data_IF_319203595737
#
_entry.id   IF_319203595737
#
_cell.length_a   1.000
_cell.length_b   1.000
_cell.length_c   1.000
_cell.angle_alpha   90.00
_cell.angle_beta   90.00
_cell.angle_gamma   90.00
#
_symmetry.space_group_name_H-M   'P 1'
#
loop_
_entity.id
_entity.type
_entity.pdbx_description
1 polymer ?
#
# COMPACT_ATOMS: atom_id res chain seq x y z
N UNK A 1 -42.51 22.04 43.40
CA UNK A 1 -41.28 21.16 43.85
C UNK A 1 -41.32 19.88 43.80
N UNK A 2 -40.52 19.81 42.16
CA UNK A 2 -40.53 18.45 41.63
C UNK A 2 -38.80 18.07 40.96
N UNK A 3 -38.62 17.27 41.39
CA UNK A 3 -37.27 16.38 41.03
C UNK A 3 -35.84 16.77 40.65
N UNK A 4 -35.10 15.79 41.35
CA UNK A 4 -34.36 14.84 40.62
C UNK A 4 -33.13 14.65 41.48
N UNK A 5 -33.02 13.96 42.56
CA UNK A 5 -31.56 13.55 42.75
C UNK A 5 -30.93 12.72 42.24
N UNK A 6 -30.09 13.41 41.22
CA UNK A 6 -29.58 12.71 40.23
C UNK A 6 -28.33 11.71 40.74
N UNK A 7 -28.46 10.54 40.38
CA UNK A 7 -27.65 9.38 41.03
C UNK A 7 -26.38 9.29 39.73
N UNK A 8 -25.14 10.15 40.38
CA UNK A 8 -23.78 9.93 39.57
C UNK A 8 -23.52 8.50 39.44
N UNK A 9 -23.43 8.29 38.00
CA UNK A 9 -22.56 6.91 37.51
C UNK A 9 -21.52 7.20 37.83
N UNK A 10 -20.82 6.32 38.70
CA UNK A 10 -19.64 6.45 39.24
C UNK A 10 -18.86 5.69 38.24
N UNK A 11 -17.99 6.48 36.83
CA UNK A 11 -17.39 5.09 35.96
C UNK A 11 -16.35 6.52 35.92
N UNK A 12 -15.74 7.00 36.35
CA UNK A 12 -14.43 7.41 36.75
C UNK A 12 -13.16 5.97 36.61
N UNK A 13 -12.53 6.34 36.06
CA UNK A 13 -11.18 5.14 35.56
C UNK A 13 -11.85 3.55 35.31
N UNK A 14 -11.29 2.99 34.30
CA UNK A 14 -10.78 2.68 34.03
C UNK A 14 -10.01 2.19 32.47
N UNK A 15 -8.77 1.96 32.52
CA UNK A 15 -7.58 1.57 31.36
C UNK A 15 -7.89 2.06 30.27
N UNK A 16 -7.04 3.12 29.51
CA UNK A 16 -6.39 2.86 28.89
C UNK A 16 -4.36 3.45 29.32
N UNK A 17 -3.57 2.57 30.39
CA UNK A 17 -2.45 2.61 30.21
C UNK A 17 -1.84 1.85 28.87
N UNK A 18 -2.01 2.90 28.12
CA UNK A 18 -1.52 2.34 26.64
C UNK A 18 -0.11 2.66 27.17
N UNK A 19 1.19 2.40 27.48
CA UNK A 19 2.06 2.25 27.10
C UNK A 19 2.47 2.81 25.84
N UNK A 20 3.01 4.15 25.99
CA UNK A 20 4.00 4.40 25.03
C UNK A 20 4.85 3.53 24.42
N UNK A 21 4.96 2.12 23.72
CA UNK A 21 5.25 1.53 23.41
C UNK A 21 6.27 2.69 22.69
N UNK A 22 7.39 3.63 22.96
CA UNK A 22 8.62 3.72 22.97
C UNK A 22 8.98 3.07 21.90
N UNK A 23 8.38 3.88 20.57
CA UNK A 23 9.08 3.14 19.15
C UNK A 23 11.03 2.51 19.19
N UNK A 24 10.64 1.42 19.40
CA UNK A 24 12.38 0.63 19.77
C UNK A 24 12.67 0.85 18.54
N UNK A 25 13.92 1.83 18.48
CA UNK A 25 14.57 1.87 17.18
C UNK A 25 15.49 1.02 16.90
N UNK A 26 14.80 -0.27 17.88
CA UNK A 26 15.74 -1.59 17.03
C UNK A 26 15.24 -2.51 15.83
N UNK A 27 15.42 -1.74 15.24
CA UNK A 27 15.27 -2.76 13.73
C UNK A 27 15.91 -1.62 12.12
N UNK A 28 16.97 -0.82 12.67
CA UNK A 28 17.67 -0.25 12.26
C UNK A 28 18.92 -1.02 11.88
N UNK A 29 18.46 -2.47 11.26
CA UNK A 29 19.89 -3.14 11.61
C UNK A 29 19.77 -4.21 9.98
N UNK A 30 18.97 -4.12 9.90
CA UNK A 30 18.79 -4.59 7.72
C UNK A 30 18.85 -3.45 6.77
N UNK A 31 19.47 -2.72 7.27
CA UNK A 31 19.69 -1.35 6.31
C UNK A 31 20.96 -1.71 5.92
N UNK A 32 22.02 -3.02 5.98
CA UNK A 32 23.08 -3.56 5.65
C UNK A 32 22.94 -4.93 4.86
N UNK A 33 22.11 -5.72 4.73
CA UNK A 33 21.64 -6.29 3.71
C UNK A 33 21.60 -5.90 1.40
N UNK A 34 22.65 -4.84 1.50
CA UNK A 34 22.76 -4.51 0.43
C UNK A 34 23.82 -4.98 -0.51
N UNK A 35 24.40 -6.00 0.57
CA UNK A 35 25.82 -6.66 -0.46
C UNK A 35 25.81 -7.98 -0.54
N UNK A 36 24.76 -8.68 -0.23
CA UNK A 36 24.67 -10.10 -0.62
C UNK A 36 23.63 -10.27 -1.92
N UNK A 37 23.03 -9.49 -2.79
CA UNK A 37 22.91 -10.38 -4.00
C UNK A 37 23.57 -10.43 -5.41
N UNK A 38 24.87 -10.39 -5.44
CA UNK A 38 25.41 -11.16 -6.10
C UNK A 38 26.53 -11.78 -6.11
N UNK A 39 26.10 -12.96 -5.34
CA UNK A 39 26.86 -14.16 -4.78
C UNK A 39 26.56 -15.64 -4.86
N UNK A 40 24.98 -15.28 -5.00
CA UNK A 40 24.32 -16.64 -5.38
C UNK A 40 23.66 -17.11 -6.74
N UNK A 41 24.40 -16.14 -7.52
CA UNK A 41 24.02 -15.99 -9.39
C UNK A 41 24.97 -17.23 -10.25
N UNK A 42 26.33 -17.75 -9.57
CA UNK A 42 27.11 -18.66 -10.34
C UNK A 42 26.71 -20.14 -10.86
N UNK A 43 26.01 -20.72 -10.23
CA UNK A 43 25.82 -22.02 -9.74
C UNK A 43 24.32 -22.65 -10.20
N UNK A 44 22.93 -21.95 -10.19
CA UNK A 44 22.30 -22.15 -10.37
C UNK A 44 21.33 -21.28 -11.56
N UNK A 45 21.10 -21.77 -12.39
CA UNK A 45 20.52 -21.15 -13.83
C UNK A 45 18.77 -20.91 -13.07
N UNK A 46 18.67 -19.95 -12.45
CA UNK A 46 17.65 -19.52 -11.96
C UNK A 46 16.65 -18.88 -12.55
N UNK A 47 15.60 -19.71 -13.21
CA UNK A 47 15.13 -18.55 -14.19
C UNK A 47 14.12 -17.56 -13.52
N UNK A 48 14.02 -16.75 -14.04
CA UNK A 48 13.43 -15.44 -14.10
C UNK A 48 11.76 -15.69 -13.14
N UNK A 49 11.57 -14.22 -12.21
CA UNK A 49 9.73 -14.81 -11.78
C UNK A 49 9.33 -14.28 -12.82
N UNK A 50 8.28 -14.75 -13.18
CA UNK A 50 6.94 -14.40 -14.36
C UNK A 50 5.94 -13.94 -13.32
N UNK A 51 5.69 -12.63 -13.65
CA UNK A 51 4.38 -11.80 -13.00
C UNK A 51 2.90 -12.05 -14.38
N UNK A 52 2.15 -12.16 -13.79
CA UNK A 52 0.66 -12.38 -14.39
C UNK A 52 0.28 -10.94 -14.82
N UNK A 53 0.23 -10.12 -13.74
CA UNK A 53 -0.25 -9.25 -13.60
C UNK A 53 0.55 -8.35 -12.74
N UNK A 54 0.76 -7.25 -12.23
CA UNK A 54 1.46 -5.98 -11.14
C UNK A 54 0.63 -4.86 -11.20
N UNK A 55 -0.33 -4.81 -10.01
CA UNK A 55 -1.15 -3.82 -9.93
C UNK A 55 -0.42 -2.70 -9.33
N UNK A 56 -0.90 -1.75 -9.88
CA UNK A 56 -0.05 -0.35 -8.81
C UNK A 56 -1.75 0.76 -8.41
N UNK A 57 -1.54 0.94 -7.42
CA UNK A 57 -2.64 1.77 -6.47
C UNK A 57 -2.50 2.85 -5.93
N UNK A 58 -2.08 3.54 -6.90
CA UNK A 58 -2.22 5.36 -6.65
C UNK A 58 -2.81 6.26 -5.58
N UNK A 59 -2.23 6.24 -4.27
CA UNK A 59 -3.32 7.11 -3.51
C UNK A 59 -3.10 8.74 -3.47
N UNK A 60 -3.58 9.79 -3.13
CA UNK A 60 -3.62 10.96 -2.66
C UNK A 60 -4.20 12.15 -2.49
N UNK A 61 -3.76 13.25 -1.87
CA UNK A 61 -4.91 14.02 -1.29
C UNK A 61 -4.92 15.39 -2.88
N UNK A 62 -4.54 15.34 -3.85
CA UNK A 62 -4.67 15.91 -5.00
C UNK A 62 -4.99 14.67 -6.27
N UNK A 63 -5.91 15.25 -6.58
CA UNK A 63 -6.45 14.62 -7.98
C UNK A 63 -5.59 14.86 -9.09
N UNK A 64 -4.84 16.08 -9.27
CA UNK A 64 -4.74 16.66 -10.58
C UNK A 64 -3.32 16.00 -10.12
N UNK A 65 -2.47 15.98 -9.30
CA UNK A 65 -1.06 15.23 -9.37
C UNK A 65 -1.18 14.07 -9.43
N UNK A 66 -2.23 13.07 -9.12
CA UNK A 66 -2.62 11.63 -9.43
C UNK A 66 -3.02 11.59 -10.80
N UNK A 67 -4.04 12.67 -11.43
CA UNK A 67 -3.77 12.54 -12.88
C UNK A 67 -2.35 12.61 -14.14
N UNK A 68 -2.05 13.46 -13.78
CA UNK A 68 -0.80 13.91 -13.80
C UNK A 68 0.50 12.86 -14.30
N UNK A 69 0.65 12.10 -12.82
CA UNK A 69 2.00 10.81 -12.36
C UNK A 69 1.11 10.02 -13.15
N UNK A 70 -0.21 9.51 -13.04
CA UNK A 70 -0.59 8.55 -13.95
C UNK A 70 -0.61 7.79 -15.42
N UNK A 71 -0.26 9.91 -15.94
CA UNK A 71 -0.30 10.04 -17.55
C UNK A 71 1.39 10.03 -17.67
N UNK A 72 2.39 10.19 -16.56
CA UNK A 72 3.39 9.54 -16.91
C UNK A 72 3.77 8.48 -16.59
N UNK A 73 3.28 7.87 -15.89
CA UNK A 73 3.62 6.11 -15.62
C UNK A 73 2.81 5.61 -16.98
N UNK A 74 1.64 5.66 -17.82
CA UNK A 74 1.11 5.42 -18.94
C UNK A 74 2.10 5.57 -20.10
N UNK A 75 3.21 6.93 -20.27
CA UNK A 75 3.49 6.78 -20.83
C UNK A 75 5.30 5.97 -20.52
N UNK A 76 5.80 5.89 -19.58
CA UNK A 76 6.95 4.79 -19.11
C UNK A 76 6.28 3.78 -20.04
N UNK A 77 5.14 3.11 -19.41
CA UNK A 77 4.78 1.55 -20.17
C UNK A 77 4.54 1.49 -22.05
N UNK A 78 4.51 3.21 -21.99
CA UNK A 78 4.41 2.92 -23.74
C UNK A 78 5.73 2.87 -24.76
N UNK A 79 6.97 3.32 -23.89
CA UNK A 79 8.23 3.54 -24.37
C UNK A 79 9.13 2.13 -24.31
N UNK A 80 8.71 1.33 -23.13
CA UNK A 80 9.23 0.32 -22.85
C UNK A 80 8.41 -1.05 -23.47
N UNK A 81 7.31 -0.79 -24.30
CA UNK A 81 6.60 -1.40 -25.16
C UNK A 81 5.49 -2.70 -23.68
N UNK A 82 5.52 -2.26 -22.87
CA UNK A 82 4.50 -3.28 -21.61
C UNK A 82 3.42 -2.96 -22.01
N UNK A 83 2.51 -3.68 -21.90
CA UNK A 83 0.71 -3.99 -21.98
C UNK A 83 0.85 -3.51 -20.90
N UNK A 84 0.16 -2.52 -20.74
CA UNK A 84 -0.77 -1.93 -19.59
C UNK A 84 -2.65 -1.94 -19.94
N UNK A 85 -3.12 -1.79 -18.86
CA UNK A 85 -5.01 -1.79 -18.83
C UNK A 85 -5.11 -0.11 -18.70
N UNK A 86 -6.27 0.39 -18.62
CA UNK A 86 -7.14 2.12 -18.80
C UNK A 86 -6.79 1.97 -17.02
N UNK A 87 -6.63 3.27 -16.84
CA UNK A 87 -6.13 3.86 -15.40
C UNK A 87 -7.97 4.11 -15.09
N UNK A 88 -8.21 2.94 -13.78
CA UNK A 88 -9.05 2.84 -12.68
C UNK A 88 -9.42 3.38 -12.46
N UNK A 89 -10.37 4.91 -11.90
CA UNK A 89 -10.47 5.77 -10.75
C UNK A 89 -11.08 4.85 -9.37
N UNK A 90 -11.19 4.87 -8.46
CA UNK A 90 -11.68 4.15 -7.44
C UNK A 90 -12.19 4.89 -6.78
N UNK A 91 -13.48 4.68 -5.93
CA UNK A 91 -14.21 6.27 -5.11
C UNK A 91 -13.39 6.80 -4.24
N UNK A 92 -13.59 7.84 -4.21
CA UNK A 92 -12.41 8.46 -2.74
C UNK A 92 -12.52 7.87 -1.20
N UNK A 93 -11.55 7.44 -0.77
CA UNK A 93 -11.60 8.06 0.76
C UNK A 93 -12.34 9.47 1.63
N UNK A 94 -13.31 9.53 2.18
CA UNK A 94 -13.63 11.05 3.20
C UNK A 94 -13.23 10.39 4.78
N UNK A 95 -12.62 11.16 5.03
CA UNK A 95 -12.20 11.39 6.97
C UNK A 95 -12.74 12.36 7.34
N UNK A 96 -13.87 12.36 8.03
CA UNK A 96 -13.98 13.69 8.39
C UNK A 96 -13.89 13.34 9.98
N UNK A 97 -13.47 14.74 10.68
CA UNK A 97 -12.95 14.77 11.93
C UNK A 97 -13.80 16.18 12.42
N UNK A 98 -14.22 15.51 13.60
CA UNK A 98 -15.20 17.18 14.47
C UNK A 98 -14.48 17.56 15.55
N UNK A 99 -14.18 18.74 15.58
CA UNK A 99 -13.15 19.36 16.62
C UNK A 99 -13.42 20.27 17.07
N UNK A 100 -13.72 21.16 18.71
CA UNK A 100 -14.42 22.07 18.69
C UNK A 100 -13.57 23.20 18.34
N UNK A 101 -14.00 24.58 18.46
CA UNK A 101 -13.20 25.47 17.53
C UNK A 101 -12.56 26.25 18.29
N UNK A 102 -12.62 26.34 19.76
CA UNK A 102 -11.82 27.10 20.50
C UNK A 102 -11.42 25.99 21.75
N UNK A 103 -10.26 26.55 22.54
CA UNK A 103 -9.41 25.22 23.32
C UNK A 103 -10.02 25.09 24.59
N UNK A 104 -10.85 25.55 25.00
CA UNK A 104 -11.83 25.15 26.33
C UNK A 104 -13.32 25.50 26.27
N UNK A 105 -14.17 24.56 26.59
CA UNK A 105 -15.65 24.88 27.53
C UNK A 105 -16.41 24.69 26.50
N UNK A 106 -16.35 25.58 25.10
CA UNK A 106 -17.20 26.00 24.16
C UNK A 106 -17.68 24.80 23.25
N UNK A 107 -18.51 24.09 23.78
CA UNK A 107 -18.78 22.36 23.46
C UNK A 107 -19.95 22.93 22.32
N UNK A 108 -20.17 23.95 21.80
CA UNK A 108 -21.18 24.29 20.96
C UNK A 108 -20.72 24.58 19.59
N UNK A 109 -19.46 25.00 19.78
CA UNK A 109 -19.18 25.97 19.00
C UNK A 109 -18.21 24.59 18.10
N UNK A 110 -18.72 24.14 16.75
CA UNK A 110 -17.46 22.77 16.33
C UNK A 110 -17.16 23.09 15.12
N UNK A 111 -15.85 22.41 14.56
CA UNK A 111 -15.30 22.79 13.27
C UNK A 111 -15.58 21.39 12.72
N UNK A 112 -15.88 21.22 11.39
CA UNK A 112 -15.49 19.84 10.25
C UNK A 112 -14.86 19.59 9.65
N UNK A 113 -13.33 19.27 9.70
CA UNK A 113 -11.99 18.79 9.12
C UNK A 113 -12.46 17.77 8.25
N UNK A 114 -12.48 17.40 6.82
CA UNK A 114 -12.45 16.64 5.95
C UNK A 114 -11.06 16.35 5.19
N UNK A 115 -10.86 14.74 5.22
CA UNK A 115 -9.96 14.43 4.77
C UNK A 115 -9.83 13.79 3.16
N UNK A 116 -9.64 13.75 2.01
CA UNK A 116 -10.08 13.34 1.02
C UNK A 116 -8.73 12.45 0.67
N UNK A 117 -8.62 11.08 0.71
CA UNK A 117 -7.78 10.43 -0.82
C UNK A 117 -8.72 9.83 -1.62
N UNK A 118 -7.63 10.42 -2.79
CA UNK A 118 -8.50 9.73 -4.14
C UNK A 118 -7.48 8.85 -4.46
N UNK A 119 -7.90 7.82 -4.98
CA UNK A 119 -7.04 6.29 -5.75
C UNK A 119 -7.53 6.33 -7.07
N UNK A 120 -6.39 5.82 -7.51
CA UNK A 120 -6.31 5.64 -8.97
C UNK A 120 -5.42 4.48 -9.31
N UNK A 121 -5.91 3.33 -9.97
CA UNK A 121 -5.61 1.65 -9.84
C UNK A 121 -5.16 1.80 -11.36
N UNK A 122 -4.06 1.23 -11.93
CA UNK A 122 -3.52 0.25 -12.87
C UNK A 122 -2.74 -0.75 -13.31
N UNK A 123 -2.91 -1.71 -13.75
CA UNK A 123 -2.92 -2.68 -14.14
C UNK A 123 -1.53 -2.64 -15.44
N UNK A 124 -0.20 -3.48 -15.25
CA UNK A 124 0.67 -3.83 -16.15
C UNK A 124 0.72 -5.44 -15.86
N UNK A 125 0.84 -6.13 -17.27
CA UNK A 125 0.30 -7.29 -17.85
C UNK A 125 1.67 -8.00 -18.60
N UNK A 126 2.06 -9.11 -18.03
CA UNK A 126 2.90 -9.99 -18.82
C UNK A 126 4.35 -9.64 -18.53
N UNK A 127 4.81 -9.55 -17.18
CA UNK A 127 6.30 -8.80 -16.61
C UNK A 127 7.43 -10.20 -16.40
N UNK A 128 8.39 -10.30 -16.97
CA UNK A 128 9.18 -10.85 -15.85
C UNK A 128 10.05 -10.12 -14.35
N UNK A 129 10.80 -10.62 -13.80
CA UNK A 129 11.47 -10.11 -12.82
C UNK A 129 12.42 -8.98 -12.71
N UNK A 130 13.14 -9.21 -13.44
CA UNK A 130 13.98 -8.34 -14.34
C UNK A 130 13.52 -6.65 -14.45
N UNK A 131 12.61 -7.29 -15.58
CA UNK A 131 11.95 -6.18 -16.09
C UNK A 131 10.99 -5.39 -15.06
N UNK A 132 10.00 -5.93 -14.37
CA UNK A 132 9.46 -5.45 -12.87
C UNK A 132 10.10 -4.42 -12.06
N UNK A 133 11.52 -5.09 -12.06
CA UNK A 133 12.43 -4.55 -10.85
C UNK A 133 12.93 -3.31 -11.43
N UNK A 134 13.38 -3.18 -12.79
CA UNK A 134 13.44 -1.92 -13.34
C UNK A 134 12.89 -1.04 -13.64
N UNK A 135 11.48 -1.68 -14.16
CA UNK A 135 10.06 -0.50 -13.99
C UNK A 135 9.94 0.29 -12.76
N UNK A 136 9.99 -0.72 -12.03
CA UNK A 136 9.69 -0.24 -10.27
C UNK A 136 10.48 1.04 -9.52
N UNK A 137 12.30 0.49 -10.18
CA UNK A 137 12.72 1.84 -10.03
C UNK A 137 12.77 3.04 -10.65
N UNK A 138 12.40 3.21 -11.38
CA UNK A 138 12.11 4.44 -12.27
C UNK A 138 11.13 4.98 -11.98
N UNK A 139 9.80 4.27 -11.40
CA UNK A 139 8.89 4.72 -11.38
C UNK A 139 8.60 5.37 -9.50
N UNK A 140 9.07 4.91 -8.77
CA UNK A 140 9.35 4.91 -7.58
C UNK A 140 10.38 6.20 -7.08
N UNK A 141 11.46 6.06 -7.95
CA UNK A 141 12.19 7.24 -7.88
C UNK A 141 11.68 8.46 -8.34
N UNK A 142 10.65 8.49 -8.89
CA UNK A 142 9.79 9.95 -10.00
C UNK A 142 8.50 9.62 -8.48
N UNK A 143 7.85 9.51 -7.86
CA UNK A 143 6.84 9.41 -7.23
C UNK A 143 6.76 11.35 -6.58
N UNK A 144 5.79 11.83 -6.67
CA UNK A 144 5.70 13.46 -6.36
C UNK A 144 5.59 13.21 -4.81
N UNK A 145 5.86 14.58 -4.28
CA UNK A 145 5.26 14.33 -2.71
C UNK A 145 3.76 14.12 -2.62
N UNK A 146 3.40 13.73 -1.33
CA UNK A 146 1.77 13.63 -1.28
C UNK A 146 1.05 12.16 -1.60
N UNK A 147 1.54 11.87 -2.37
CA UNK A 147 1.39 10.40 -3.29
C UNK A 147 1.69 9.02 -2.70
N UNK A 148 0.93 8.13 -2.25
CA UNK A 148 1.68 7.06 -2.10
C UNK A 148 1.30 5.76 -2.92
N UNK A 149 1.96 5.02 -2.95
CA UNK A 149 2.00 4.37 -4.11
C UNK A 149 2.12 2.77 -3.16
N UNK A 150 0.67 1.96 -3.67
CA UNK A 150 0.94 0.69 -3.13
C UNK A 150 0.89 -0.70 -4.61
N UNK A 151 1.92 -1.58 -4.44
CA UNK A 151 2.20 -2.50 -5.50
C UNK A 151 2.12 -3.81 -5.09
N UNK A 152 1.02 -4.32 -5.74
CA UNK A 152 0.71 -5.68 -5.28
C UNK A 152 1.40 -6.62 -6.72
N UNK A 153 1.94 -7.97 -6.22
CA UNK A 153 2.61 -8.88 -7.29
C UNK A 153 1.07 -10.08 -7.27
N UNK A 154 1.09 -10.16 -8.49
CA UNK A 154 0.66 -11.54 -9.21
C UNK A 154 1.48 -12.15 -9.94
N UNK A 155 2.50 -13.31 -9.27
CA UNK A 155 3.36 -14.55 -9.49
C UNK A 155 3.01 -15.47 -10.28
N UNK A 156 3.13 -16.07 -11.51
CA UNK A 156 3.18 -16.75 -11.83
C UNK A 156 3.93 -18.08 -11.85
N UNK A 157 3.88 -19.25 -11.30
CA UNK A 157 4.62 -20.50 -10.94
C UNK A 157 3.77 -21.59 -11.11
N UNK A 158 4.68 -22.70 -11.53
CA UNK A 158 4.33 -24.22 -11.70
C UNK A 158 3.80 -24.96 -10.39
N UNK A 159 3.10 -26.12 -10.36
CA UNK A 159 2.66 -26.78 -9.13
C UNK A 159 3.70 -26.94 -8.04
N UNK A 160 3.52 -27.09 -7.18
CA UNK A 160 4.44 -27.80 -6.37
C UNK A 160 4.93 -29.11 -6.60
N UNK A 161 5.93 -29.52 -6.66
CA UNK A 161 6.18 -30.87 -6.75
C UNK A 161 5.67 -31.99 -6.24
N UNK A 162 5.18 -31.67 -4.69
CA UNK A 162 4.15 -32.79 -4.40
C UNK A 162 3.22 -32.71 -4.87
N UNK A 163 2.53 -31.93 -5.38
CA UNK A 163 1.04 -32.36 -5.99
C UNK A 163 1.64 -33.24 -7.36
N UNK A 164 2.59 -32.75 -7.82
CA UNK A 164 2.56 -32.86 -9.63
C UNK A 164 3.08 -34.45 -9.09
N UNK A 165 4.17 -35.15 -8.09
CA UNK A 165 4.32 -36.57 -7.80
C UNK A 165 3.27 -37.23 -7.90
N UNK A 166 2.27 -36.62 -6.84
CA UNK A 166 0.88 -37.80 -6.71
C UNK A 166 -0.04 -38.33 -8.22
N UNK A 167 0.22 -37.06 -9.00
CA UNK A 167 -0.99 -37.77 -10.15
C UNK A 167 0.03 -38.32 -11.00
N UNK A 168 0.97 -38.32 -11.10
CA UNK A 168 1.66 -39.90 -11.89
C UNK A 168 1.71 -40.75 -11.58
N UNK A 169 1.02 -40.84 -10.55
CA UNK A 169 1.37 -42.42 -9.62
C UNK A 169 -0.43 -43.44 -9.66
N UNK A 170 -1.05 -42.54 -10.42
CA UNK A 170 -2.69 -43.01 -10.75
C UNK A 170 -2.98 -43.35 -12.14
N UNK A 171 -1.88 -43.52 -12.87
CA UNK A 171 -1.83 -44.01 -14.22
C UNK A 171 -1.00 -45.27 -14.69
N UNK A 172 -0.89 -45.58 -13.38
CA UNK A 172 -0.25 -47.20 -13.16
C UNK A 172 -1.53 -48.78 -12.65
#
# INVERSE_FOLDING_TARGET
MLSAVGVFPRCYRNLVQSSIKMFNQNNLKNFGIVRNLATESANNVNHDKLFKRIDLELRGHDPEVLSSYTTFVSNVCDHLDIEKSQVTELPHLRWLLTTLRDKFAKKKYKVQYEVRTYIKMMHVKYLTGSTASTFLEYIERNIPEGVAMKVTYTEISSLPKTITSSSSQSLQ
#
